data_IF_431716308920
#
_entry.id   IF_431716308920
#
_cell.length_a   1.000
_cell.length_b   1.000
_cell.length_c   1.000
_cell.angle_alpha   90.00
_cell.angle_beta   90.00
_cell.angle_gamma   90.00
#
_symmetry.space_group_name_H-M   'P 1'
#
loop_
_entity.id
_entity.type
_entity.pdbx_description
1 polymer ?
#
# COMPACT_ATOMS: atom_id res chain seq x y z
N UNK A 1 16.85 -30.38 41.89
CA UNK A 1 16.59 -28.79 41.36
C UNK A 1 15.82 -28.40 39.76
N UNK A 2 14.83 -29.17 39.95
CA UNK A 2 14.46 -29.27 38.62
C UNK A 2 13.15 -28.17 37.95
N UNK A 3 13.42 -27.06 37.27
CA UNK A 3 13.15 -25.49 37.55
C UNK A 3 12.23 -25.93 35.84
N UNK A 4 11.40 -26.46 35.49
CA UNK A 4 10.90 -26.73 34.20
C UNK A 4 9.58 -24.95 34.36
N UNK A 5 9.64 -23.95 33.54
CA UNK A 5 8.69 -23.00 33.15
C UNK A 5 8.77 -22.68 31.77
N UNK A 6 7.23 -23.56 30.87
CA UNK A 6 6.21 -22.53 30.48
C UNK A 6 6.39 -21.93 29.01
N UNK A 7 6.76 -22.69 28.21
CA UNK A 7 6.12 -22.71 26.65
C UNK A 7 5.03 -21.93 26.71
N UNK A 8 4.83 -20.52 26.06
CA UNK A 8 3.43 -20.15 25.94
C UNK A 8 3.45 -19.81 24.42
N UNK A 9 1.92 -20.92 24.11
CA UNK A 9 1.45 -20.69 22.79
C UNK A 9 1.03 -20.20 22.39
N UNK A 10 1.00 -18.75 21.95
CA UNK A 10 0.85 -17.70 21.66
C UNK A 10 -0.50 -18.16 20.51
N UNK A 11 -1.58 -17.76 21.23
CA UNK A 11 -3.06 -18.63 20.58
C UNK A 11 -2.82 -18.06 18.73
N UNK A 12 -3.59 -18.71 18.06
CA UNK A 12 -3.66 -18.06 16.42
C UNK A 12 -5.26 -17.52 16.53
N UNK A 13 -5.21 -16.01 16.03
CA UNK A 13 -6.24 -15.51 16.01
C UNK A 13 -6.49 -15.50 14.52
N UNK A 14 -7.49 -16.98 14.55
CA UNK A 14 -7.82 -17.38 12.98
C UNK A 14 -9.49 -17.09 13.36
N UNK A 15 -9.67 -15.68 12.93
CA UNK A 15 -11.10 -15.02 12.81
C UNK A 15 -11.01 -13.63 12.11
N UNK A 16 -12.43 -14.42 11.45
CA UNK A 16 -12.26 -12.90 10.54
C UNK A 16 -11.74 -12.36 9.21
N UNK A 17 -11.64 -13.24 8.25
CA UNK A 17 -10.80 -13.18 6.48
C UNK A 17 -11.77 -12.16 6.02
N UNK A 18 -12.30 -11.29 6.66
CA UNK A 18 -12.77 -9.78 6.08
C UNK A 18 -11.43 -8.91 5.81
N UNK A 19 -10.85 -8.77 4.81
CA UNK A 19 -9.54 -8.46 4.35
C UNK A 19 -9.61 -6.84 5.02
N UNK A 20 -9.18 -6.40 6.14
CA UNK A 20 -9.12 -4.99 6.15
C UNK A 20 -8.76 -4.05 5.30
N UNK A 21 -9.75 -3.86 5.18
CA UNK A 21 -9.69 -3.17 3.41
C UNK A 21 -8.13 -1.66 3.60
N UNK A 22 -7.75 -1.36 4.99
CA UNK A 22 -7.21 -0.58 4.87
C UNK A 22 -6.49 -0.85 6.50
N UNK A 23 -5.14 -0.63 6.38
CA UNK A 23 -3.98 -0.42 6.89
C UNK A 23 -3.27 0.79 7.47
N UNK A 24 -3.15 0.93 8.53
CA UNK A 24 -2.18 2.20 9.20
C UNK A 24 -1.00 2.62 8.99
N UNK A 25 -0.66 3.60 8.49
CA UNK A 25 1.25 3.39 8.42
C UNK A 25 2.09 3.53 9.94
N UNK A 26 2.72 2.75 10.23
CA UNK A 26 3.40 2.69 11.49
C UNK A 26 4.91 3.94 11.06
N UNK A 27 5.19 5.08 12.31
CA UNK A 27 6.36 5.64 12.05
C UNK A 27 7.54 4.61 12.35
N UNK A 28 8.42 4.23 11.48
CA UNK A 28 9.64 3.62 11.58
C UNK A 28 10.49 4.01 12.33
N UNK A 29 11.27 3.65 12.86
CA UNK A 29 12.38 4.01 14.20
C UNK A 29 13.33 4.85 13.39
N UNK A 30 13.62 4.44 12.17
CA UNK A 30 15.02 5.26 11.17
C UNK A 30 14.09 6.77 10.36
N UNK A 31 13.16 6.71 10.65
CA UNK A 31 12.41 8.30 9.85
C UNK A 31 13.05 9.47 10.42
N UNK A 32 13.50 9.74 8.94
CA UNK A 32 13.71 11.61 9.21
C UNK A 32 12.58 12.38 10.01
N UNK A 33 13.17 13.70 10.25
CA UNK A 33 12.17 14.66 10.93
C UNK A 33 11.28 15.16 10.11
N UNK A 34 11.01 14.98 8.97
CA UNK A 34 10.43 15.44 8.25
C UNK A 34 9.11 13.99 8.05
N UNK A 35 9.34 13.02 7.71
CA UNK A 35 8.56 12.26 7.31
C UNK A 35 7.61 11.68 8.88
N UNK A 36 8.69 11.80 10.26
CA UNK A 36 7.71 12.05 11.62
C UNK A 36 6.73 13.16 11.65
N UNK A 37 7.46 14.10 11.19
CA UNK A 37 6.19 15.51 11.11
C UNK A 37 4.89 15.43 10.64
N UNK A 38 5.22 15.13 9.07
CA UNK A 38 4.13 14.35 7.97
C UNK A 38 3.17 13.48 8.39
N UNK A 39 3.75 11.79 9.85
CA UNK A 39 2.94 11.16 10.07
C UNK A 39 2.49 11.52 11.31
N UNK A 40 2.51 12.40 11.94
CA UNK A 40 2.23 13.27 13.59
C UNK A 40 1.41 14.09 12.69
N UNK A 41 1.10 15.03 11.73
CA UNK A 41 0.23 15.65 11.32
C UNK A 41 -1.32 15.20 10.66
N UNK A 42 -0.91 13.73 9.77
CA UNK A 42 -2.01 12.79 9.23
C UNK A 42 -2.35 12.09 10.59
N UNK A 43 -1.85 11.60 11.57
CA UNK A 43 -2.14 11.27 12.61
C UNK A 43 -3.29 12.00 13.70
N UNK A 44 -2.86 12.95 13.64
CA UNK A 44 -3.74 13.90 14.64
C UNK A 44 -4.56 14.22 13.47
N UNK A 45 -4.86 14.96 11.88
CA UNK A 45 -5.58 14.67 10.86
C UNK A 45 -6.71 13.63 11.00
N UNK A 46 -6.36 12.59 10.74
CA UNK A 46 -6.88 11.35 11.12
C UNK A 46 -8.21 10.99 12.32
N UNK A 47 -7.51 11.35 13.53
CA UNK A 47 -8.26 11.04 14.90
C UNK A 47 -9.38 12.17 15.07
N UNK A 48 -9.02 13.90 14.32
CA UNK A 48 -9.79 14.84 14.36
C UNK A 48 -11.14 15.07 13.45
N UNK A 49 -10.70 13.59 12.67
CA UNK A 49 -11.50 13.64 11.56
C UNK A 49 -13.29 13.21 11.57
N UNK A 50 -14.16 13.50 11.43
CA UNK A 50 -15.85 12.63 11.64
C UNK A 50 -15.99 11.39 11.11
N UNK A 51 -17.36 10.86 12.14
CA UNK A 51 -16.74 9.40 11.83
C UNK A 51 -17.62 9.39 10.01
N UNK A 52 -17.30 9.83 9.28
CA UNK A 52 -17.17 9.21 7.67
C UNK A 52 -16.82 7.99 7.36
N UNK A 53 -17.07 7.78 6.46
CA UNK A 53 -16.49 6.19 5.31
C UNK A 53 -15.37 6.34 5.74
N UNK A 54 -14.99 5.32 5.33
CA UNK A 54 -12.97 5.35 6.09
C UNK A 54 -11.97 6.00 4.90
N UNK A 55 -12.34 5.64 3.71
CA UNK A 55 -11.46 6.26 2.79
C UNK A 55 -11.55 7.53 2.35
N UNK A 56 -12.74 8.38 2.78
CA UNK A 56 -12.89 9.77 2.74
C UNK A 56 -12.29 10.22 3.55
N UNK A 57 -12.30 9.46 4.98
CA UNK A 57 -11.39 10.01 6.35
C UNK A 57 -10.32 9.92 5.99
N UNK A 58 -9.59 9.13 5.63
CA UNK A 58 -8.31 8.84 4.97
C UNK A 58 -7.57 9.82 3.40
N UNK A 59 -8.36 10.11 2.42
CA UNK A 59 -8.43 10.84 1.72
C UNK A 59 -8.00 12.36 2.40
N UNK A 60 -9.42 12.73 3.34
CA UNK A 60 -9.09 14.30 4.13
C UNK A 60 -7.84 14.16 4.89
N UNK A 61 -7.39 13.45 5.41
CA UNK A 61 -6.38 12.88 6.50
C UNK A 61 -5.09 13.74 5.62
N UNK A 62 -5.00 12.68 4.37
CA UNK A 62 -3.56 13.15 3.37
C UNK A 62 -3.92 14.46 3.49
N UNK A 63 -4.84 14.97 2.89
CA UNK A 63 -5.22 17.00 2.53
C UNK A 63 -4.44 17.58 3.48
N UNK A 64 -5.44 17.05 5.29
CA UNK A 64 -5.00 17.95 6.05
C UNK A 64 -3.63 17.60 6.53
N UNK A 65 -2.41 16.55 5.90
CA UNK A 65 -1.52 16.48 6.35
C UNK A 65 -0.30 17.39 5.09
N UNK A 66 -0.77 17.60 4.12
CA UNK A 66 -0.44 18.29 2.82
C UNK A 66 -0.20 19.21 3.22
N UNK A 67 -1.68 20.08 3.97
CA UNK A 67 -1.71 21.73 3.66
C UNK A 67 -0.78 22.21 5.54
N UNK A 68 -0.99 21.14 6.41
CA UNK A 68 -0.22 21.27 7.16
C UNK A 68 1.51 20.97 7.52
N UNK A 69 2.34 20.64 6.69
CA UNK A 69 3.64 20.45 6.68
C UNK A 69 3.78 20.84 5.18
N UNK A 70 3.31 22.06 4.03
CA UNK A 70 3.70 22.58 2.89
C UNK A 70 3.93 21.57 2.17
N UNK A 71 3.36 20.56 1.98
CA UNK A 71 3.81 19.54 1.19
C UNK A 71 2.87 19.17 -0.16
N UNK A 72 3.26 18.34 -1.04
CA UNK A 72 2.15 17.98 -2.23
C UNK A 72 1.29 16.47 -1.83
N UNK A 73 -0.47 16.30 -1.71
CA UNK A 73 -0.75 15.68 -1.45
C UNK A 73 -0.43 14.09 -2.11
N UNK A 74 0.20 14.40 -3.42
CA UNK A 74 1.27 12.70 -4.07
C UNK A 74 2.29 12.42 -3.56
N UNK A 75 3.06 13.56 -2.68
CA UNK A 75 4.43 13.39 -1.39
C UNK A 75 4.29 12.84 -0.29
N UNK A 76 2.94 13.49 0.28
CA UNK A 76 2.72 13.25 1.98
C UNK A 76 2.24 11.39 1.23
N UNK A 77 1.57 11.00 0.18
CA UNK A 77 0.53 10.28 0.16
C UNK A 77 1.85 8.70 -0.02
N UNK A 78 2.53 9.22 -0.96
CA UNK A 78 4.15 8.36 -0.96
C UNK A 78 4.80 8.32 0.31
N UNK A 79 5.00 9.45 1.10
CA UNK A 79 5.88 9.01 2.36
C UNK A 79 5.02 8.21 3.16
N UNK A 80 3.55 8.27 3.52
CA UNK A 80 2.70 6.97 4.28
C UNK A 80 2.89 5.77 3.60
N UNK A 81 2.78 5.53 2.36
CA UNK A 81 3.09 4.08 2.20
C UNK A 81 4.15 3.81 1.88
N UNK A 82 4.97 4.16 1.93
CA UNK A 82 6.03 3.82 2.28
C UNK A 82 6.40 3.72 3.91
N UNK A 83 6.32 4.45 5.09
CA UNK A 83 6.17 3.76 6.32
C UNK A 83 4.71 2.79 6.32
N UNK A 84 4.05 1.77 5.15
CA UNK A 84 3.57 1.18 5.14
C UNK A 84 1.54 1.39 5.20
N UNK A 85 1.20 2.44 4.94
CA UNK A 85 -0.08 2.95 4.98
C UNK A 85 -0.70 2.04 3.54
N UNK A 86 -1.67 0.74 3.62
CA UNK A 86 -2.15 0.21 2.82
C UNK A 86 -3.77 0.67 2.74
N UNK A 87 -4.25 0.99 1.54
CA UNK A 87 -6.00 1.82 1.18
C UNK A 87 -6.25 1.03 -0.14
N UNK A 88 -7.53 1.05 -0.23
CA UNK A 88 -7.98 1.34 -1.86
C UNK A 88 -7.70 1.98 -2.24
N UNK A 89 -7.80 1.95 -3.56
CA UNK A 89 -7.48 3.21 -4.66
C UNK A 89 -8.43 4.50 -4.26
N UNK A 90 -9.68 4.35 -4.29
CA UNK A 90 -10.11 5.73 -3.57
C UNK A 90 -10.12 6.33 -2.59
N UNK A 91 -8.89 5.78 -1.28
CA UNK A 91 -8.77 6.67 -0.51
C UNK A 91 -7.40 7.60 -0.69
N UNK A 92 -6.94 7.50 -2.11
CA UNK A 92 -5.53 8.08 -2.42
C UNK A 92 -5.86 9.33 -3.00
N UNK A 93 -5.11 10.31 -3.40
CA UNK A 93 -5.09 11.49 -3.88
C UNK A 93 -4.97 10.66 -5.77
N UNK A 94 -5.95 11.57 -6.64
CA UNK A 94 -5.58 11.40 -8.09
C UNK A 94 -4.37 11.21 -8.69
N UNK A 95 -3.54 12.54 -7.90
CA UNK A 95 -2.14 12.92 -8.57
C UNK A 95 -1.41 11.65 -8.18
N UNK A 96 -1.07 11.05 -6.90
CA UNK A 96 -0.51 9.67 -6.16
C UNK A 96 -1.08 8.77 -6.90
N UNK A 97 -2.35 8.45 -7.52
CA UNK A 97 -2.80 7.17 -8.23
C UNK A 97 -1.69 7.15 -9.69
N UNK A 98 -2.01 7.89 -10.57
CA UNK A 98 -1.32 8.70 -11.67
C UNK A 98 -0.12 8.38 -11.66
N UNK A 99 0.74 8.79 -10.50
CA UNK A 99 2.25 8.52 -10.55
C UNK A 99 3.00 6.78 -10.20
N UNK A 100 1.66 6.12 -9.41
CA UNK A 100 2.12 4.65 -8.99
C UNK A 100 1.64 4.17 -10.37
N UNK A 101 0.52 4.62 -11.36
CA UNK A 101 0.90 3.60 -12.35
C UNK A 101 1.61 4.03 -13.50
N UNK A 102 2.43 5.18 -13.23
CA UNK A 102 3.26 5.75 -14.14
C UNK A 102 4.51 4.94 -13.95
N UNK A 103 5.09 4.64 -12.81
CA UNK A 103 6.07 4.05 -12.42
C UNK A 103 5.78 2.60 -12.50
N UNK A 104 4.61 1.77 -12.64
CA UNK A 104 4.63 0.65 -12.25
C UNK A 104 4.26 0.34 -13.92
N UNK A 105 3.74 0.82 -15.06
CA UNK A 105 4.06 0.77 -16.11
C UNK A 105 5.40 1.05 -16.57
N UNK A 106 6.41 1.87 -16.02
CA UNK A 106 7.13 1.64 -17.13
C UNK A 106 8.41 1.00 -16.91
N UNK A 107 8.27 0.15 -17.97
CA UNK A 107 9.16 -0.81 -18.51
C UNK A 107 10.46 -0.43 -19.00
N UNK A 108 11.28 0.34 -18.02
CA UNK A 108 12.91 0.67 -17.67
C UNK A 108 13.71 -0.14 -16.97
N UNK A 109 14.57 -0.77 -17.47
CA UNK A 109 15.63 -1.95 -16.50
C UNK A 109 16.53 -0.53 -15.24
N UNK A 110 16.47 0.57 -15.32
CA UNK A 110 17.42 1.26 -14.67
C UNK A 110 16.83 1.99 -13.22
N UNK A 111 15.28 1.58 -12.84
CA UNK A 111 14.43 2.44 -11.85
C UNK A 111 13.95 0.81 -11.36
N UNK A 112 14.52 0.35 -10.31
CA UNK A 112 13.69 -0.51 -9.45
C UNK A 112 12.46 0.24 -8.88
N UNK A 113 10.98 -0.80 -8.82
CA UNK A 113 9.99 0.32 -8.61
C UNK A 113 10.11 -0.04 -7.05
N UNK A 114 10.02 0.67 -6.07
CA UNK A 114 9.71 0.77 -4.80
C UNK A 114 8.97 -0.21 -4.24
N UNK A 115 9.58 -1.24 -3.35
CA UNK A 115 9.18 -2.43 -2.49
C UNK A 115 7.44 -1.87 -2.22
N UNK A 116 7.57 -0.31 -1.59
CA UNK A 116 6.24 -0.23 -0.80
C UNK A 116 4.88 -0.32 -2.01
N UNK A 117 5.51 0.21 -3.39
CA UNK A 117 4.56 -0.07 -4.61
C UNK A 117 4.05 -1.41 -5.02
N UNK A 118 5.07 -2.17 -4.66
CA UNK A 118 4.55 -3.70 -5.29
C UNK A 118 4.06 -4.30 -3.59
N UNK A 119 3.82 -3.87 -3.02
CA UNK A 119 3.33 -4.58 -1.57
C UNK A 119 1.61 -3.73 -1.57
N UNK A 120 1.86 -2.42 -1.85
CA UNK A 120 0.18 -1.74 -1.81
C UNK A 120 -0.52 -2.59 -3.44
N UNK A 121 0.07 -2.47 -4.27
CA UNK A 121 -0.51 -3.18 -5.69
C UNK A 121 -0.87 -4.73 -5.34
N UNK A 122 -0.16 -5.06 -4.83
CA UNK A 122 -0.38 -7.06 -4.07
C UNK A 122 -1.72 -6.74 -3.10
N UNK A 123 -1.81 -5.62 -2.08
CA UNK A 123 -3.12 -5.31 -1.52
C UNK A 123 -4.35 -4.94 -2.21
N UNK A 124 -4.20 -4.85 -3.06
CA UNK A 124 -5.14 -3.94 -4.31
C UNK A 124 -5.42 -4.95 -4.73
N UNK A 125 -4.64 -6.39 -5.13
CA UNK A 125 -5.18 -7.34 -5.70
C UNK A 125 -5.96 -8.53 -4.68
N UNK A 126 -5.33 -7.93 -3.61
CA UNK A 126 -6.07 -9.44 -2.79
C UNK A 126 -7.54 -8.69 -2.13
N UNK A 127 -7.90 -7.52 -2.13
CA UNK A 127 -9.30 -7.01 -1.96
C UNK A 127 -9.85 -6.89 -3.20
N UNK A 128 -9.34 -7.09 -4.37
CA UNK A 128 -10.28 -7.20 -5.68
C UNK A 128 -10.23 -5.21 -5.96
N UNK A 129 -9.78 -4.10 -5.66
CA UNK A 129 -9.66 -3.27 -6.24
C UNK A 129 -8.26 -2.90 -7.42
N UNK A 130 -8.41 -3.56 -8.14
CA UNK A 130 -7.57 -3.81 -9.19
C UNK A 130 -8.29 -2.63 -10.22
N UNK A 131 -7.46 -1.40 -10.27
CA UNK A 131 -7.69 -0.80 -11.47
C UNK A 131 -7.73 -1.15 -12.85
N UNK A 132 -8.70 -0.58 -13.24
CA UNK A 132 -8.79 -1.11 -14.93
C UNK A 132 -7.76 -1.23 -16.01
N UNK A 133 -7.03 -0.60 -15.82
CA UNK A 133 -5.47 -0.53 -16.54
C UNK A 133 -4.85 -0.88 -16.24
N UNK A 134 -4.69 -2.28 -15.31
CA UNK A 134 -3.34 -3.55 -15.32
C UNK A 134 -4.39 -4.64 -15.71
N UNK A 135 -6.07 -4.62 -16.00
CA UNK A 135 -6.62 -5.86 -16.52
C UNK A 135 -6.46 -6.15 -18.10
N UNK A 136 -6.10 -4.71 -19.08
CA UNK A 136 -5.15 -5.17 -20.24
C UNK A 136 -4.33 -5.27 -20.40
N UNK A 137 -3.49 -5.44 -19.66
CA UNK A 137 -1.60 -6.00 -19.49
C UNK A 137 -1.67 -7.23 -18.97
N UNK A 138 -2.51 -7.75 -18.40
CA UNK A 138 -2.87 -9.51 -17.94
C UNK A 138 -3.30 -10.29 -19.18
N UNK A 139 -3.51 -9.73 -19.94
CA UNK A 139 -3.87 -10.72 -21.45
C UNK A 139 -2.48 -10.66 -22.48
N UNK A 140 -1.23 -11.43 -21.71
CA UNK A 140 -0.28 -12.48 -21.84
C UNK A 140 -1.17 -13.69 -21.97
N UNK A 141 -0.72 -14.35 -23.41
CA UNK A 141 -1.39 -16.09 -23.38
C UNK A 141 -0.59 -16.92 -23.19
N UNK A 142 -1.41 -17.08 -22.01
CA UNK A 142 -0.64 -18.38 -21.33
C UNK A 142 -1.38 -19.74 -22.60
N UNK A 143 -0.26 -20.71 -23.19
CA UNK A 143 -0.49 -21.56 -23.63
C UNK A 143 0.01 -21.75 -25.13
N UNK A 144 0.74 -22.15 -25.71
CA UNK A 144 1.16 -23.19 -25.59
C UNK A 144 2.68 -23.94 -25.65
N UNK A 145 3.31 -24.41 -24.31
CA UNK A 145 4.40 -25.70 -24.75
C UNK A 145 4.37 -26.22 -25.64
N UNK A 146 5.59 -27.25 -25.91
CA UNK A 146 6.00 -28.16 -26.69
C UNK A 146 5.40 -28.50 -28.10
N UNK A 147 6.28 -28.67 -29.01
CA UNK A 147 6.71 -29.96 -29.46
C UNK A 147 7.73 -29.85 -30.46
N UNK A 148 9.14 -30.51 -30.28
CA UNK A 148 9.69 -30.94 -30.41
C UNK A 148 9.73 -31.24 -32.26
N UNK A 149 11.12 -31.00 -33.06
CA UNK A 149 11.75 -32.15 -34.08
C UNK A 149 10.64 -32.17 -35.43
N UNK A 150 10.64 -31.52 -36.25
CA UNK A 150 10.61 -32.63 -37.69
C UNK A 150 11.02 -31.11 -38.62
N UNK A 151 12.66 -31.57 -39.50
CA UNK A 151 13.06 -31.91 -40.71
C UNK A 151 11.74 -30.69 -41.68
N UNK A 152 12.92 -30.56 -42.25
CA UNK A 152 13.48 -30.62 -43.63
C UNK A 152 15.03 -29.79 -44.24
#
# INVERSE_FOLDING_TARGET
MSTTFLTVPSSASTGSRAATRIILPCLPESAGPNERDIFMAFIKSFREGPNRRMEVRLLTAIHRAADATDNSDAYVSRVLVDMGLMAPRLAYPGDFLDHVDATLLRDRPLRSVPPSYITLTQHWVAIGDEGSNLRNSATMPENRLHSFLATV
#
